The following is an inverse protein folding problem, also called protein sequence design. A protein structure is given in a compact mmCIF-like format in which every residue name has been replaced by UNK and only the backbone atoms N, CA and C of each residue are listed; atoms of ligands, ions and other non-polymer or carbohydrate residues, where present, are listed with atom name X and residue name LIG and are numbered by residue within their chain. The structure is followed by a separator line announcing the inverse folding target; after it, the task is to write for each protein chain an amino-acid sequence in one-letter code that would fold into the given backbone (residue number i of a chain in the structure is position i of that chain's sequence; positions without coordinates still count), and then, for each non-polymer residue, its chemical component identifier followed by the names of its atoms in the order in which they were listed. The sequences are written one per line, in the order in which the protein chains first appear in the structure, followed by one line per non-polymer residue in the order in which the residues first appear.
data_IF_901374387637
#
_entry.id   IF_901374387637
#
_cell.length_a   1.000
_cell.length_b   1.000
_cell.length_c   1.000
_cell.angle_alpha   90.00
_cell.angle_beta   90.00
_cell.angle_gamma   90.00
#
_symmetry.space_group_name_H-M   'P 1'
#
loop_
_entity.id
_entity.type
_entity.pdbx_description
1 polymer ?
#
# COMPACT_ATOMS: atom_id res chain seq x y z
N UNK A 1 -20.33 4.52 -5.47
CA UNK A 1 -18.80 3.76 -6.13
C UNK A 1 -18.52 2.40 -6.32
N UNK A 2 -18.32 1.62 -7.36
CA UNK A 2 -18.44 0.58 -7.77
C UNK A 2 -17.64 -0.52 -7.26
N UNK A 3 -17.87 -2.09 -7.54
CA UNK A 3 -17.42 -2.99 -7.61
C UNK A 3 -16.68 -3.19 -9.09
N UNK A 4 -15.42 -2.43 -9.40
CA UNK A 4 -15.10 -2.54 -10.89
C UNK A 4 -14.06 -1.59 -10.53
N UNK A 5 -13.19 -2.62 -11.84
CA UNK A 5 -11.65 -1.79 -12.24
C UNK A 5 -11.89 -1.00 -13.77
N UNK A 6 -11.80 0.03 -14.00
CA UNK A 6 -11.66 0.87 -15.25
C UNK A 6 -10.65 0.99 -15.72
N UNK A 7 -10.54 0.62 -16.83
CA UNK A 7 -8.84 0.57 -17.76
C UNK A 7 -8.99 1.77 -18.75
N UNK A 8 -8.01 2.75 -19.47
CA UNK A 8 -8.15 2.80 -20.61
C UNK A 8 -6.85 2.86 -21.37
N UNK A 9 -6.59 2.45 -22.54
CA UNK A 9 -5.61 1.94 -23.23
C UNK A 9 -5.25 2.90 -24.37
N UNK A 10 -4.52 3.92 -23.69
CA UNK A 10 -4.56 4.91 -25.19
C UNK A 10 -3.89 4.84 -26.45
N UNK A 11 -3.29 3.90 -26.58
CA UNK A 11 -2.14 3.50 -27.55
C UNK A 11 -2.92 2.23 -28.26
N UNK A 12 -4.15 1.66 -27.79
CA UNK A 12 -4.82 0.37 -28.54
C UNK A 12 -6.08 0.96 -28.62
N UNK A 13 -7.22 1.15 -27.37
CA UNK A 13 -8.86 1.73 -27.54
C UNK A 13 -8.60 2.81 -26.94
N UNK A 14 -9.44 3.99 -26.97
CA UNK A 14 -9.96 4.94 -26.82
C UNK A 14 -10.88 4.58 -25.71
N UNK A 15 -11.16 3.29 -25.52
CA UNK A 15 -12.53 2.97 -25.09
C UNK A 15 -12.42 2.50 -23.22
N UNK A 16 -12.72 2.56 -22.79
CA UNK A 16 -13.29 2.35 -21.11
C UNK A 16 -13.34 0.63 -21.27
N UNK A 17 -12.44 0.14 -20.66
CA UNK A 17 -12.94 -1.55 -20.64
C UNK A 17 -13.20 -1.86 -18.76
N UNK A 18 -14.28 -1.87 -18.51
CA UNK A 18 -14.63 -2.24 -17.34
C UNK A 18 -14.62 -3.82 -16.54
N UNK A 19 -14.29 -3.94 -15.60
CA UNK A 19 -13.59 -5.62 -15.32
C UNK A 19 -14.06 -5.36 -13.85
N UNK A 20 -15.51 -6.27 -13.47
CA UNK A 20 -16.10 -6.56 -11.79
C UNK A 20 -14.77 -6.96 -11.10
N UNK A 21 -14.57 -6.28 -9.79
CA UNK A 21 -14.26 -6.74 -8.83
C UNK A 21 -15.18 -7.88 -7.88
N UNK A 22 -14.78 -9.24 -7.46
CA UNK A 22 -15.49 -9.78 -6.82
C UNK A 22 -15.85 -9.46 -5.49
N UNK A 23 -15.47 -8.30 -5.19
CA UNK A 23 -16.02 -7.90 -3.33
C UNK A 23 -16.24 -6.22 -3.48
N UNK A 24 -16.30 -5.89 -2.50
CA UNK A 24 -17.04 -4.98 -2.07
C UNK A 24 -15.56 -4.10 -1.71
N UNK A 25 -15.01 -3.07 -2.59
CA UNK A 25 -13.71 -2.25 -2.43
C UNK A 25 -13.65 -1.04 -1.58
N UNK A 26 -13.49 -0.40 -0.37
CA UNK A 26 -13.70 0.41 0.01
C UNK A 26 -13.06 1.83 -0.97
N UNK A 27 -13.66 3.01 -0.14
CA UNK A 27 -13.26 4.42 -0.73
C UNK A 27 -11.81 4.48 -1.31
N UNK A 28 -10.82 3.98 -1.05
CA UNK A 28 -9.17 4.03 -1.56
C UNK A 28 -9.10 2.75 -2.07
N UNK A 29 -8.33 3.01 -3.58
CA UNK A 29 -8.14 1.62 -4.34
C UNK A 29 -6.30 1.50 -4.23
N UNK A 30 -5.84 0.55 -3.18
CA UNK A 30 -4.63 -0.01 -3.44
C UNK A 30 -4.23 -0.98 -4.91
N UNK A 31 -4.62 -0.60 -5.91
CA UNK A 31 -4.24 -0.81 -6.66
C UNK A 31 -3.16 -0.81 -7.58
N UNK A 32 -2.04 -1.36 -7.30
CA UNK A 32 -1.02 -1.60 -7.85
C UNK A 32 -0.62 -2.28 -9.87
N UNK A 33 -0.22 -1.60 -10.05
CA UNK A 33 0.55 -2.11 -11.59
C UNK A 33 2.05 -2.73 -11.07
N UNK A 34 2.23 -3.97 -11.80
CA UNK A 34 3.43 -4.75 -11.06
C UNK A 34 3.92 -4.88 -12.28
N UNK A 35 5.16 -3.81 -12.74
CA UNK A 35 5.92 -3.78 -13.68
C UNK A 35 6.72 -4.93 -14.43
N UNK A 36 7.66 -5.59 -13.33
CA UNK A 36 8.16 -7.13 -13.14
C UNK A 36 6.96 -8.20 -13.78
N UNK A 37 5.79 -8.43 -13.23
CA UNK A 37 5.18 -9.16 -13.70
C UNK A 37 3.93 -8.84 -14.80
N UNK A 38 3.65 -7.78 -14.88
CA UNK A 38 3.08 -6.90 -16.28
C UNK A 38 1.43 -7.29 -15.85
N UNK A 39 1.44 -7.12 -14.65
CA UNK A 39 -0.06 -7.29 -14.10
C UNK A 39 -0.74 -6.50 -13.12
N UNK A 40 -2.27 -6.36 -12.85
CA UNK A 40 -2.57 -4.98 -12.00
C UNK A 40 -2.84 -6.06 -10.54
N UNK A 41 -2.28 -5.87 -9.29
CA UNK A 41 -2.56 -6.23 -8.06
C UNK A 41 -3.52 -5.59 -7.28
N UNK A 42 -4.38 -6.16 -6.31
CA UNK A 42 -5.10 -5.68 -5.78
C UNK A 42 -5.40 -6.50 -4.15
N UNK A 43 -4.94 -5.48 -3.04
CA UNK A 43 -5.64 -6.85 -1.74
C UNK A 43 -6.45 -6.65 -2.12
N UNK A 44 -7.37 -7.74 -1.46
CA UNK A 44 -8.73 -8.26 -0.58
C UNK A 44 -9.16 -7.42 0.36
N UNK A 45 -9.94 -7.06 0.93
CA UNK A 45 -9.76 -5.78 2.24
C UNK A 45 -10.29 -7.35 2.96
N UNK A 46 -9.67 -6.67 3.86
CA UNK A 46 -9.97 -7.72 5.74
C UNK A 46 -9.23 -9.58 5.48
N UNK A 47 -8.87 -9.72 4.43
CA UNK A 47 -8.55 -11.20 3.95
C UNK A 47 -6.94 -11.26 3.84
N UNK A 48 -6.19 -12.40 3.78
CA UNK A 48 -4.73 -12.71 3.55
C UNK A 48 -4.78 -13.26 1.78
N UNK A 49 -5.79 -12.39 1.14
CA UNK A 49 -5.98 -12.76 -0.82
C UNK A 49 -5.28 -11.29 -1.13
N UNK A 50 -4.64 -11.73 -2.39
CA UNK A 50 -4.28 -10.66 -3.14
C UNK A 50 -4.85 -11.56 -4.41
N UNK A 51 -5.64 -10.43 -5.08
CA UNK A 51 -6.35 -10.69 -6.70
C UNK A 51 -5.08 -10.08 -7.57
N UNK A 52 -5.11 -10.90 -8.65
CA UNK A 52 -3.90 -9.98 -9.68
C UNK A 52 -4.53 -10.79 -11.36
N UNK A 53 -4.87 -9.64 -11.84
CA UNK A 53 -5.47 -9.45 -13.17
C UNK A 53 -4.11 -9.00 -14.62
N UNK A 54 -4.24 -9.80 -15.76
CA UNK A 54 -3.19 -9.79 -16.80
C UNK A 54 -3.75 -8.73 -17.32
N UNK A 55 -2.76 -8.38 -18.39
CA UNK A 55 -3.54 -6.80 -19.25
C UNK A 55 -4.42 -7.29 -20.59
N UNK A 56 -4.52 -8.63 -20.36
CA UNK A 56 -5.52 -9.05 -21.65
C UNK A 56 -6.83 -10.14 -20.90
N UNK A 57 -7.57 -8.65 -20.69
CA UNK A 57 -8.60 -8.80 -20.52
C UNK A 57 -9.59 -9.52 -20.95
N UNK A 58 -9.17 -9.43 -22.74
CA UNK A 58 -10.18 -9.95 -23.14
C UNK A 58 -10.53 -11.64 -23.06
N UNK A 59 -9.87 -12.50 -22.83
CA UNK A 59 -9.72 -13.71 -22.79
C UNK A 59 -10.03 -14.38 -21.00
N UNK A 60 -9.59 -14.02 -20.30
CA UNK A 60 -9.96 -13.81 -19.18
C UNK A 60 -10.04 -12.81 -18.21
N UNK A 61 -11.38 -12.82 -17.57
CA UNK A 61 -11.51 -11.22 -17.24
C UNK A 61 -11.87 -11.86 -15.61
N UNK A 62 -11.84 -12.66 -14.97
CA UNK A 62 -11.33 -13.10 -13.86
C UNK A 62 -10.33 -13.03 -13.39
N UNK A 63 -10.19 -12.27 -11.88
CA UNK A 63 -9.24 -12.38 -11.19
C UNK A 63 -8.81 -13.91 -10.67
N UNK A 64 -7.12 -13.80 -10.46
CA UNK A 64 -6.57 -14.53 -10.03
C UNK A 64 -5.99 -14.76 -8.66
N UNK A 65 -6.47 -15.37 -7.49
CA UNK A 65 -6.53 -15.01 -5.89
C UNK A 65 -4.98 -15.45 -5.65
N UNK A 66 -4.27 -15.04 -4.96
CA UNK A 66 -3.32 -15.37 -4.71
C UNK A 66 -3.43 -15.75 -2.89
N UNK A 67 -2.72 -16.63 -2.38
CA UNK A 67 -3.05 -17.07 -0.65
C UNK A 67 -1.57 -16.13 -0.64
N UNK A 68 -1.64 -14.96 0.72
CA UNK A 68 -0.94 -14.41 1.30
C UNK A 68 -0.20 -15.04 2.69
N UNK A 69 0.84 -15.79 2.47
CA UNK A 69 1.47 -16.85 3.40
C UNK A 69 2.21 -15.58 4.50
N UNK A 70 1.84 -15.32 5.65
CA UNK A 70 2.75 -14.39 6.24
C UNK A 70 3.49 -15.28 7.32
N UNK A 71 4.99 -15.40 7.57
CA UNK A 71 5.67 -15.95 8.20
C UNK A 71 6.64 -14.92 9.32
N UNK A 72 7.11 -15.13 10.37
CA UNK A 72 7.78 -14.21 11.23
C UNK A 72 7.04 -13.35 11.85
N UNK A 73 5.58 -13.29 12.52
CA UNK A 73 4.93 -12.29 12.98
C UNK A 73 5.98 -11.58 14.24
N UNK A 74 5.35 -10.45 14.55
CA UNK A 74 6.14 -9.68 15.46
C UNK A 74 5.63 -10.55 17.09
N UNK A 75 6.85 -11.00 17.71
CA UNK A 75 6.74 -11.00 19.02
C UNK A 75 5.91 -10.59 19.58
N UNK A 76 4.16 -10.20 19.87
CA UNK A 76 3.35 -9.78 20.77
C UNK A 76 2.57 -10.81 21.89
N UNK A 77 2.31 -10.09 22.61
CA UNK A 77 1.36 -10.64 23.37
C UNK A 77 0.14 -10.84 23.38
N UNK A 78 -0.48 -11.98 23.65
CA UNK A 78 -2.04 -11.94 22.51
C UNK A 78 -3.13 -11.12 22.99
N UNK A 79 -3.28 -10.40 24.22
CA UNK A 79 -4.73 -9.03 24.87
C UNK A 79 -3.87 -7.71 23.65
N UNK A 80 -2.31 -7.52 23.42
CA UNK A 80 -2.23 -6.90 22.26
C UNK A 80 -2.55 -7.03 20.98
N UNK A 81 -2.58 -8.59 20.23
CA UNK A 81 -3.12 -9.07 19.38
C UNK A 81 -4.70 -8.69 19.07
N UNK A 82 -5.50 -9.00 20.49
CA UNK A 82 -6.92 -8.71 20.40
C UNK A 82 -7.36 -7.84 20.05
N UNK A 83 -6.07 -6.46 20.31
CA UNK A 83 -6.73 -5.14 19.84
C UNK A 83 -6.66 -4.64 18.39
N UNK A 84 -6.14 -5.52 18.03
CA UNK A 84 -6.67 -5.29 16.59
C UNK A 84 -7.57 -5.89 15.77
N UNK A 85 -8.00 -6.39 16.40
CA UNK A 85 -9.72 -6.84 16.16
C UNK A 85 -10.61 -5.71 15.82
N UNK A 86 -10.45 -4.78 16.87
CA UNK A 86 -11.04 -3.56 16.98
C UNK A 86 -10.37 -2.36 15.91
N UNK A 87 -9.81 -2.46 15.20
CA UNK A 87 -8.69 -1.78 14.52
C UNK A 87 -9.38 -1.50 13.34
N UNK A 88 -9.21 -0.23 12.64
CA UNK A 88 -9.50 -0.14 11.01
C UNK A 88 -7.93 -0.75 10.81
N UNK A 89 -8.16 -1.76 9.56
CA UNK A 89 -6.85 -2.53 8.99
C UNK A 89 -6.86 -1.72 7.12
N UNK A 90 -5.87 -1.38 7.06
CA UNK A 90 -5.47 -0.80 5.37
C UNK A 90 -4.70 -1.56 4.91
N UNK A 91 -4.93 -1.91 3.89
CA UNK A 91 -3.46 -3.00 3.06
C UNK A 91 -3.13 -3.07 1.92
N UNK A 92 -1.76 -2.10 2.04
CA UNK A 92 -1.22 -1.98 0.21
C UNK A 92 0.13 -3.13 0.17
N UNK A 93 -0.20 -2.67 -0.82
CA UNK A 93 1.13 -4.05 -1.52
C UNK A 93 1.77 -2.89 -2.60
N UNK A 94 3.14 -3.19 -2.68
CA UNK A 94 3.66 -2.14 -3.07
C UNK A 94 5.50 -2.62 -3.75
N UNK A 95 5.59 -2.28 -4.94
CA UNK A 95 6.69 -2.78 -5.65
C UNK A 95 8.23 -1.71 -5.58
N UNK A 96 8.99 -2.27 -5.16
CA UNK A 96 10.22 -1.54 -5.10
C UNK A 96 10.91 -1.10 -6.79
N UNK A 97 11.99 -0.39 -6.97
CA UNK A 97 12.55 -0.11 -7.84
C UNK A 97 13.17 -1.75 -8.61
N UNK A 98 13.73 -2.13 -7.48
CA UNK A 98 14.42 -3.69 -8.17
C UNK A 98 13.80 -4.37 -8.29
N UNK A 99 12.34 -4.29 -7.91
CA UNK A 99 10.86 -5.49 -8.35
C UNK A 99 10.69 -6.22 -6.88
N UNK A 100 11.70 -5.87 -5.72
CA UNK A 100 10.98 -6.85 -4.21
C UNK A 100 9.64 -6.46 -4.13
N UNK A 101 8.53 -7.22 -3.57
CA UNK A 101 7.37 -6.56 -3.41
C UNK A 101 6.98 -6.67 -1.72
N UNK A 102 6.27 -5.42 -1.37
CA UNK A 102 6.07 -5.27 0.02
C UNK A 102 4.55 -5.22 0.14
N UNK A 103 3.92 -6.11 1.36
CA UNK A 103 2.48 -5.69 2.01
C UNK A 103 2.90 -5.06 3.22
N UNK A 104 2.50 -3.69 3.63
CA UNK A 104 2.09 -3.03 4.39
C UNK A 104 1.03 -3.25 4.99
N UNK A 105 0.66 -3.67 6.35
CA UNK A 105 -0.68 -3.81 7.04
C UNK A 105 -0.64 -3.03 7.94
N UNK A 106 -1.57 -1.60 7.64
CA UNK A 106 -1.75 -0.80 8.44
C UNK A 106 -3.23 -0.70 9.35
N UNK A 107 -2.65 -0.31 10.57
CA UNK A 107 -3.71 -0.49 11.69
C UNK A 107 -4.10 0.67 12.37
N UNK A 108 -5.09 1.34 12.21
CA UNK A 108 -5.52 2.31 13.57
C UNK A 108 -6.86 2.65 13.88
N UNK A 109 -6.36 2.72 14.94
CA UNK A 109 -6.88 2.76 16.50
C UNK A 109 -8.34 3.30 16.28
N UNK A 110 -9.81 3.33 16.14
CA UNK A 110 -10.87 3.99 16.41
C UNK A 110 -10.79 4.99 17.57
N UNK A 111 -10.83 5.86 17.95
CA UNK A 111 -11.19 7.01 19.10
C UNK A 111 -12.34 8.02 18.64
N UNK A 112 -12.84 7.96 19.79
CA UNK A 112 -14.25 9.10 19.34
C UNK A 112 -13.88 10.61 20.21
N UNK A 113 -12.67 10.40 20.66
CA UNK A 113 -12.19 11.41 21.36
C UNK A 113 -10.84 12.05 19.88
N UNK A 114 -10.94 13.88 20.22
CA UNK A 114 -9.88 14.41 19.11
C UNK A 114 -8.68 14.34 19.38
N UNK A 115 -7.80 13.00 19.97
CA UNK A 115 -6.40 12.10 20.01
C UNK A 115 -6.35 12.29 18.69
N UNK A 116 -4.52 12.30 17.91
CA UNK A 116 -4.09 11.81 17.93
C UNK A 116 -3.81 10.28 17.44
N UNK A 117 -3.89 9.43 16.99
CA UNK A 117 -3.43 7.47 17.97
C UNK A 117 -2.42 7.21 16.40
N UNK A 118 -1.33 6.99 16.41
CA UNK A 118 0.08 6.52 15.90
C UNK A 118 -0.71 5.36 15.42
N UNK A 119 -0.67 4.91 14.14
CA UNK A 119 -1.09 3.90 13.62
C UNK A 119 0.26 2.58 13.63
N UNK A 120 -0.40 1.49 14.01
CA UNK A 120 0.79 0.35 14.32
C UNK A 120 0.70 0.17 12.59
N UNK A 121 2.03 -0.17 12.40
CA UNK A 121 2.45 -1.03 10.95
C UNK A 121 3.53 -2.11 10.89
N UNK A 122 2.44 -2.71 10.00
CA UNK A 122 3.76 -4.19 9.93
C UNK A 122 3.53 -4.57 8.02
N UNK A 123 5.11 -4.65 7.90
CA UNK A 123 6.03 -4.71 6.67
C UNK A 123 6.02 -6.28 6.44
N UNK A 124 5.81 -6.87 5.38
CA UNK A 124 5.97 -7.93 5.04
C UNK A 124 6.54 -8.07 3.67
N UNK A 125 8.01 -8.50 3.72
CA UNK A 125 8.86 -8.46 2.20
C UNK A 125 8.05 -9.75 1.80
N UNK A 126 8.08 -9.80 0.28
CA UNK A 126 7.74 -11.37 -0.39
C UNK A 126 9.20 -11.79 -0.64
N UNK A 127 9.55 -13.44 -0.15
CA UNK A 127 10.24 -14.10 -0.44
C UNK A 127 10.59 -14.97 -1.70
N UNK A 128 9.04 -15.87 -2.02
CA UNK A 128 8.50 -16.97 -3.08
C UNK A 128 7.29 -17.02 -3.04
N UNK A 129 6.87 -17.10 -4.06
CA UNK A 129 5.72 -17.71 -4.95
C UNK A 129 6.00 -19.48 -5.11
N UNK A 130 4.84 -19.88 -4.82
CA UNK A 130 4.71 -21.63 -5.18
C UNK A 130 3.08 -21.66 -5.21
N UNK A 131 2.63 -22.46 -6.12
CA UNK A 131 0.96 -22.96 -6.24
C UNK A 131 0.03 -21.62 -5.84
N UNK A 132 0.11 -21.16 -6.59
CA UNK A 132 -0.57 -19.93 -5.77
C UNK A 132 -0.71 -19.26 -4.30
N UNK A 133 0.58 -19.34 -4.32
CA UNK A 133 0.83 -19.06 -2.63
C UNK A 133 2.03 -18.16 -2.81
N UNK A 134 2.19 -16.64 -1.73
CA UNK A 134 3.16 -15.54 -2.05
C UNK A 134 3.30 -15.47 -0.65
N UNK A 135 4.55 -16.49 -0.73
CA UNK A 135 5.23 -16.29 0.98
C UNK A 135 5.83 -14.87 1.20
N UNK A 136 5.24 -14.39 2.33
CA UNK A 136 5.29 -13.08 2.80
C UNK A 136 6.32 -13.11 4.47
N UNK A 137 7.79 -12.61 4.49
CA UNK A 137 8.10 -12.62 5.89
C UNK A 137 8.06 -11.31 6.75
N UNK A 138 7.78 -11.42 7.71
CA UNK A 138 7.94 -9.79 8.01
C UNK A 138 9.10 -8.94 8.54
N UNK A 139 9.12 -7.81 8.36
CA UNK A 139 10.24 -7.15 8.54
C UNK A 139 10.65 -5.72 8.90
N UNK A 140 11.20 -5.39 9.55
CA UNK A 140 11.46 -4.07 10.23
C UNK A 140 12.65 -3.28 9.46
N UNK A 141 13.14 -3.95 8.39
CA UNK A 141 14.43 -3.31 7.34
C UNK A 141 13.46 -3.21 5.72
N UNK A 142 13.44 -2.53 5.13
CA UNK A 142 13.40 -2.19 3.82
C UNK A 142 14.30 -1.61 3.22
N UNK A 143 15.41 -1.70 3.71
CA UNK A 143 16.83 -1.20 3.09
C UNK A 143 16.77 0.15 2.87
N UNK A 144 17.34 0.45 1.55
CA UNK A 144 17.68 1.59 0.76
C UNK A 144 15.81 1.97 0.32
N UNK A 145 15.04 1.14 0.69
CA UNK A 145 13.41 1.75 -0.49
C UNK A 145 12.60 2.32 1.33
N UNK A 146 12.07 3.67 -0.16
CA UNK A 146 10.79 4.50 0.69
C UNK A 146 9.47 4.35 0.21
N UNK A 147 8.92 3.28 1.19
CA UNK A 147 7.37 3.21 0.86
C UNK A 147 7.05 4.57 0.81
N UNK A 148 5.61 5.19 -0.13
CA UNK A 148 4.78 6.16 -0.07
C UNK A 148 3.32 5.49 0.37
N UNK A 149 2.52 5.78 1.08
CA UNK A 149 0.98 5.56 1.10
C UNK A 149 0.51 6.98 0.65
N UNK A 150 -0.39 6.89 -0.41
CA UNK A 150 -1.59 8.03 -0.15
C UNK A 150 -2.85 7.70 -0.67
N UNK A 151 -3.69 9.21 -0.73
CA UNK A 151 -4.71 9.01 -1.26
C UNK A 151 -4.63 8.55 -2.51
N UNK A 152 -4.20 8.57 -3.27
CA UNK A 152 -3.58 8.60 -4.71
C UNK A 152 -3.03 6.86 -4.92
N UNK A 153 -2.18 6.67 -5.85
CA UNK A 153 -1.39 5.19 -6.22
C UNK A 153 0.17 5.18 -4.74
N UNK A 154 -0.42 3.85 -4.03
CA UNK A 154 1.02 3.85 -3.18
C UNK A 154 2.29 3.21 -4.28
N UNK A 155 3.20 3.54 -3.88
CA UNK A 155 4.68 3.67 -4.51
C UNK A 155 5.74 3.64 -4.06
N UNK A 156 6.64 2.64 -4.33
CA UNK A 156 7.97 2.89 -3.46
C UNK A 156 8.75 3.21 -4.70
N UNK A 157 10.18 3.90 -3.53
CA UNK A 157 11.47 4.43 -4.22
C UNK A 157 12.64 4.16 -3.60
N UNK A 158 13.85 4.57 -4.90
CA UNK A 158 15.23 3.91 -3.88
C UNK A 158 15.45 5.45 -3.41
N UNK A 159 15.52 5.09 -1.84
CA UNK A 159 16.05 6.86 -0.82
C UNK A 159 17.72 7.45 -1.67
N UNK A 160 17.85 6.61 -1.75
CA UNK A 160 19.71 6.97 -2.31
C UNK A 160 19.61 7.84 -3.63
N UNK A 161 18.96 7.58 -4.19
CA UNK A 161 18.35 7.98 -5.84
C UNK A 161 17.40 9.52 -5.55
N UNK A 162 16.73 9.67 -4.08
CA UNK A 162 16.16 10.74 -3.65
C UNK A 162 16.71 11.63 -2.76
N UNK A 163 16.96 12.70 -3.30
CA UNK A 163 18.20 13.37 -2.06
C UNK A 163 16.58 13.63 -0.72
N UNK A 164 17.09 13.80 0.42
CA UNK A 164 16.39 14.25 1.85
C UNK A 164 15.50 13.50 2.32
N UNK A 165 15.36 12.01 1.51
CA UNK A 165 14.42 10.61 1.76
C UNK A 165 15.44 10.24 3.12
N UNK A 166 14.78 9.66 3.89
CA UNK A 166 15.43 8.59 4.77
C UNK A 166 15.38 6.66 4.24
N UNK A 167 16.41 6.10 4.34
CA UNK A 167 15.92 5.16 3.99
C UNK A 167 15.37 4.51 4.70
N UNK A 168 14.87 3.05 4.66
CA UNK A 168 13.78 2.15 5.61
C UNK A 168 12.96 3.17 6.17
N UNK A 169 11.73 3.54 5.09
CA UNK A 169 10.80 4.67 5.82
C UNK A 169 9.69 4.90 5.04
N UNK A 170 8.53 4.82 5.73
CA UNK A 170 6.87 4.69 5.00
C UNK A 170 6.89 6.24 5.58
N UNK A 171 6.64 6.69 4.26
CA UNK A 171 5.64 8.03 4.41
C UNK A 171 4.32 8.20 4.22
N UNK A 172 3.54 8.63 4.71
CA UNK A 172 1.93 8.42 4.72
C UNK A 172 1.16 9.94 4.63
N UNK A 173 0.05 9.94 3.90
CA UNK A 173 -0.24 10.97 3.41
C UNK A 173 -1.50 10.71 2.82
N UNK A 174 -2.55 10.55 3.93
CA UNK A 174 -4.02 9.83 3.73
C UNK A 174 -4.75 10.33 5.42
N UNK A 175 -5.43 9.59 5.94
CA UNK A 175 -5.29 9.81 7.04
C UNK A 175 -4.52 10.67 8.06
N UNK A 176 -3.65 10.80 7.99
CA UNK A 176 -2.23 11.05 8.65
C UNK A 176 -1.37 11.39 7.45
N UNK A 177 -0.39 12.73 7.88
CA UNK A 177 0.82 13.23 6.99
C UNK A 177 1.74 13.05 8.12
N UNK A 178 2.21 11.80 8.11
CA UNK A 178 3.92 11.27 8.98
C UNK A 178 5.02 10.64 7.78
N UNK A 179 6.17 10.80 8.56
CA UNK A 179 6.94 9.91 8.01
C UNK A 179 7.26 8.89 9.43
N UNK A 180 7.33 7.63 9.13
CA UNK A 180 7.27 6.28 10.32
C UNK A 180 9.10 5.84 9.79
N UNK A 181 10.27 5.81 10.08
CA UNK A 181 11.35 5.15 10.08
C UNK A 181 11.42 4.21 11.15
N UNK A 182 11.43 2.94 10.39
CA UNK A 182 11.48 1.68 10.62
C UNK A 182 12.88 1.13 11.60
N UNK A 183 14.16 1.74 11.38
CA UNK A 183 14.91 2.12 11.62
C UNK A 183 15.50 2.21 13.45
N UNK A 184 14.98 3.55 13.96
CA UNK A 184 14.76 3.80 15.51
C UNK A 184 13.35 4.19 15.22
N UNK A 185 12.38 3.12 14.93
CA UNK A 185 11.07 3.70 15.27
C UNK A 185 10.25 5.12 15.74
N UNK A 186 10.83 5.81 14.92
CA UNK A 186 10.37 7.49 15.22
C UNK A 186 9.52 7.31 14.26
N UNK A 187 8.19 8.19 14.74
CA UNK A 187 7.44 8.72 14.27
C UNK A 187 7.28 10.26 13.95
N UNK A 188 7.55 11.11 12.70
CA UNK A 188 7.67 11.87 12.48
C UNK A 188 6.57 12.68 11.90
N UNK A 189 5.01 13.46 12.60
CA UNK A 189 4.07 14.46 11.94
C UNK A 189 4.61 15.61 11.50
N UNK A 190 4.39 15.57 10.16
CA UNK A 190 4.40 16.82 9.49
C UNK A 190 3.58 18.05 10.11
N UNK A 191 4.11 19.31 10.74
CA UNK A 191 3.61 20.31 10.90
C UNK A 191 3.29 21.13 9.65
N UNK A 192 2.21 21.42 9.87
CA UNK A 192 2.12 22.53 8.95
C UNK A 192 2.76 23.72 9.00
N UNK A 193 3.52 24.73 7.80
CA UNK A 193 4.18 25.64 8.28
C UNK A 193 3.34 26.75 9.11
N UNK A 194 3.58 27.63 10.14
CA UNK A 194 2.98 28.47 11.07
C UNK A 194 2.09 29.39 9.59
N UNK A 195 2.08 29.19 8.25
CA UNK A 195 1.51 30.37 7.15
C UNK A 195 0.74 29.25 6.31
N UNK A 196 0.36 27.97 7.08
CA UNK A 196 -0.10 27.55 6.23
C UNK A 196 -1.69 27.78 6.34
N UNK A 197 -2.59 28.02 5.42
CA UNK A 197 -4.42 28.14 5.64
C UNK A 197 -5.10 27.43 6.33
N UNK A 198 -5.67 27.53 7.69
CA UNK A 198 -7.12 26.80 8.74
C UNK A 198 -7.34 25.53 7.66
N UNK A 199 -7.64 26.16 6.86
CA UNK A 199 -7.96 24.93 5.56
C UNK A 199 -7.41 25.34 4.32
N UNK A 200 -7.07 24.05 4.06
CA UNK A 200 -6.29 23.21 3.02
C UNK A 200 -7.70 23.12 2.25
N UNK A 201 -7.95 23.49 0.68
CA UNK A 201 -9.00 22.76 0.30
C UNK A 201 -8.98 20.82 -0.29
N UNK A 202 -7.96 20.87 -0.16
CA UNK A 202 -7.10 19.65 -0.81
C UNK A 202 -6.29 19.04 0.23
N UNK A 203 -6.00 17.93 0.50
CA UNK A 203 -4.78 17.22 1.20
C UNK A 203 -3.95 16.84 -0.25
N UNK A 204 -2.37 17.10 0.14
CA UNK A 204 -1.54 17.10 -1.33
C UNK A 204 -1.71 15.72 -1.62
N UNK A 205 -1.06 15.19 -2.66
CA UNK A 205 -0.79 14.10 -3.84
C UNK A 205 0.30 13.78 -3.65
N UNK A 206 1.25 12.71 -3.21
CA UNK A 206 2.65 12.44 -3.68
C UNK A 206 2.48 12.10 -4.95
N UNK A 207 3.49 12.37 -5.75
CA UNK A 207 3.56 12.05 -7.16
C UNK A 207 4.51 11.36 -7.34
N UNK A 208 4.29 10.45 -7.99
CA UNK A 208 5.46 8.98 -8.04
C UNK A 208 6.05 9.97 -9.48
N UNK A 209 7.83 9.28 -8.67
CA UNK A 209 9.16 10.22 -9.69
C UNK A 209 8.48 9.93 -10.93
N UNK A 210 8.97 10.32 -12.40
CA UNK A 210 8.72 10.34 -13.52
C UNK A 210 9.79 9.14 -13.77
N UNK A 211 9.79 8.19 -14.73
CA UNK A 211 10.69 7.61 -15.06
C UNK A 211 11.10 8.40 -16.84
N UNK A 212 12.33 8.86 -16.24
CA UNK A 212 13.07 9.29 -17.24
C UNK A 212 12.79 8.17 -18.60
N UNK A 213 12.37 8.56 -19.62
CA UNK A 213 12.24 7.68 -20.69
C UNK A 213 13.74 7.94 -21.53
#
# INVERSE_FOLDING_TARGET
LGKQLSLCRPRLDLRWTNISVPFDSWEYSSLMFSKKDKRFYLPVPGSNYLCSWDLNFKKDSNPKFHELVLHDLPHMHRPRWKQFDSYSREDHWVESPSGECFLVKWYTEYKHTDGFVVPTVMVFREEDRKDGRINMRYTEDLGDNGIFISKAEDFCVATSSNRGLWPNSIFSNGRLWATLDLTNKVTGCYEYPESTPDKIPYSPYWLTPFSST
#
